data_IF_931784375005
#
_entry.id   IF_931784375005
#
_cell.length_a   1.000
_cell.length_b   1.000
_cell.length_c   1.000
_cell.angle_alpha   90.00
_cell.angle_beta   90.00
_cell.angle_gamma   90.00
#
_symmetry.space_group_name_H-M   'P 1'
#
loop_
_entity.id
_entity.type
_entity.pdbx_description
1 polymer ?
#
# COMPACT_ATOMS: atom_id res chain seq x y z
N UNK A 1 43.66 5.77 28.61
CA UNK A 1 42.69 5.39 27.68
C UNK A 1 41.35 4.50 28.73
N UNK A 2 40.69 4.94 28.62
CA UNK A 2 38.77 4.42 29.04
C UNK A 2 38.29 3.31 28.19
N UNK A 3 38.89 1.86 28.34
CA UNK A 3 38.23 1.34 27.25
C UNK A 3 36.67 0.96 28.00
N UNK A 4 35.93 1.42 27.50
CA UNK A 4 34.43 1.27 26.92
C UNK A 4 34.23 -0.06 26.61
N UNK A 5 33.61 -0.97 27.94
CA UNK A 5 33.24 -2.15 27.94
C UNK A 5 31.75 -1.63 27.60
N UNK A 6 31.48 -2.57 26.66
CA UNK A 6 30.17 -2.80 25.96
C UNK A 6 29.06 -2.94 26.90
N UNK A 7 28.58 -2.34 27.39
CA UNK A 7 27.63 -2.36 28.30
C UNK A 7 26.24 -3.71 27.69
N UNK A 8 26.24 -4.53 27.94
CA UNK A 8 25.09 -5.54 28.02
C UNK A 8 23.86 -4.49 27.55
N UNK A 9 23.51 -3.92 27.93
CA UNK A 9 22.25 -2.60 27.64
C UNK A 9 22.36 -2.11 26.06
N UNK A 10 23.76 -2.08 25.48
CA UNK A 10 23.51 -1.35 24.15
C UNK A 10 23.16 -2.75 23.12
N UNK A 11 23.51 -3.77 23.30
CA UNK A 11 22.75 -4.56 22.42
C UNK A 11 21.72 -4.81 22.41
N UNK A 12 20.99 -4.84 23.66
CA UNK A 12 18.98 -5.16 23.73
C UNK A 12 19.08 -4.07 23.24
N UNK A 13 19.24 -2.65 23.20
CA UNK A 13 18.56 -1.56 22.96
C UNK A 13 18.94 -1.60 21.23
N UNK A 14 19.80 -1.95 20.81
CA UNK A 14 20.36 -2.66 19.05
C UNK A 14 19.27 -3.45 18.82
N UNK A 15 19.27 -4.32 19.41
CA UNK A 15 17.69 -5.37 18.78
C UNK A 15 16.92 -4.58 18.62
N UNK A 16 16.20 -3.96 19.67
CA UNK A 16 14.70 -3.22 19.59
C UNK A 16 14.50 -2.67 18.85
N UNK A 17 15.24 -1.60 18.47
CA UNK A 17 15.95 -0.51 17.31
C UNK A 17 15.49 -1.37 16.01
N UNK A 18 16.41 -3.08 15.78
CA UNK A 18 15.97 -3.69 14.87
C UNK A 18 15.00 -3.80 14.69
N UNK A 19 14.51 -5.01 15.88
CA UNK A 19 12.90 -5.30 15.66
C UNK A 19 11.83 -4.35 15.12
N UNK A 20 11.42 -2.91 15.99
CA UNK A 20 10.92 -1.98 15.70
C UNK A 20 10.94 -1.82 14.25
N UNK A 21 11.95 -1.47 13.74
CA UNK A 21 12.35 -1.08 12.46
C UNK A 21 11.51 -1.89 11.15
N UNK A 22 12.23 -3.35 11.80
CA UNK A 22 11.54 -4.67 10.76
C UNK A 22 9.81 -4.66 10.42
N UNK A 23 9.39 -4.52 11.86
CA UNK A 23 7.98 -4.45 11.92
C UNK A 23 7.54 -3.02 11.19
N UNK A 24 7.72 -1.94 11.74
CA UNK A 24 7.61 -0.63 10.73
C UNK A 24 7.47 -1.05 9.34
N UNK A 25 8.59 -1.69 8.95
CA UNK A 25 8.63 -2.16 7.17
C UNK A 25 7.24 -3.11 6.96
N UNK A 26 7.31 -3.87 7.55
CA UNK A 26 5.47 -4.62 7.72
C UNK A 26 4.69 -4.30 7.48
N UNK A 27 4.06 -3.31 8.37
CA UNK A 27 3.29 -2.39 8.33
C UNK A 27 2.75 -1.65 7.17
N UNK A 28 3.76 -0.96 6.72
CA UNK A 28 3.80 -0.26 5.46
C UNK A 28 3.39 -1.15 4.24
N UNK A 29 3.90 -1.91 4.18
CA UNK A 29 3.63 -3.04 3.09
C UNK A 29 2.41 -4.09 3.29
N UNK A 30 1.81 -4.13 4.72
CA UNK A 30 0.48 -4.17 5.32
C UNK A 30 -0.57 -3.09 4.36
N UNK A 31 -0.47 -1.79 4.60
CA UNK A 31 -1.53 -1.05 4.15
C UNK A 31 -0.96 -0.51 3.04
N UNK A 32 0.23 -0.78 2.32
CA UNK A 32 -0.23 -0.60 0.89
C UNK A 32 -0.89 -2.12 0.11
N UNK A 33 -0.44 -3.41 0.80
CA UNK A 33 -1.44 -3.90 -0.14
C UNK A 33 -2.91 -3.61 0.36
N UNK A 34 -3.40 -3.54 0.98
CA UNK A 34 -4.84 -2.79 1.85
C UNK A 34 -5.38 -1.73 0.56
N UNK A 35 -4.53 -0.79 0.55
CA UNK A 35 -4.93 -0.17 -0.10
C UNK A 35 -4.80 0.15 -2.05
N UNK A 36 -4.31 -0.98 -2.18
CA UNK A 36 -4.30 -1.67 -3.60
C UNK A 36 -5.28 -2.65 -3.69
N UNK A 37 -5.47 -3.39 -2.63
CA UNK A 37 -6.82 -3.90 -2.44
C UNK A 37 -8.41 -3.19 -2.48
N UNK A 38 -8.49 -2.45 -2.10
CA UNK A 38 -9.28 -1.45 -1.88
C UNK A 38 -9.81 -0.61 -3.05
N UNK A 39 -8.65 -0.27 -3.89
CA UNK A 39 -9.08 0.14 -5.20
C UNK A 39 -9.53 -0.33 -6.20
N UNK A 40 -9.13 -1.55 -5.98
CA UNK A 40 -9.39 -3.23 -6.56
C UNK A 40 -11.30 -3.36 -6.34
N UNK A 41 -10.97 -3.09 -4.85
CA UNK A 41 -12.55 -3.11 -4.85
C UNK A 41 -13.68 -2.20 -5.38
N UNK A 42 -13.23 -1.04 -5.09
CA UNK A 42 -13.97 0.22 -5.81
C UNK A 42 -14.45 -0.07 -7.25
N UNK A 43 -13.09 -0.16 -8.11
CA UNK A 43 -13.80 -0.23 -9.40
C UNK A 43 -14.56 -2.01 -9.77
N UNK A 44 -14.32 -2.84 -8.82
CA UNK A 44 -15.18 -4.31 -8.85
C UNK A 44 -16.92 -3.76 -8.92
N UNK A 45 -16.66 -2.54 -7.28
CA UNK A 45 -18.45 -2.37 -7.35
C UNK A 45 -18.49 -1.03 -8.22
N UNK A 46 -17.77 -0.18 -9.06
CA UNK A 46 -18.33 0.65 -10.00
C UNK A 46 -19.09 -0.21 -11.22
N UNK A 47 -18.48 -1.40 -11.55
CA UNK A 47 -18.70 -2.48 -12.33
C UNK A 47 -19.80 -2.92 -12.41
N UNK A 48 -20.04 -3.05 -10.93
CA UNK A 48 -21.25 -3.74 -10.81
C UNK A 48 -22.19 -3.34 -10.84
N UNK A 49 -22.29 -1.95 -10.25
CA UNK A 49 -23.21 -1.24 -10.03
C UNK A 49 -23.84 -0.77 -11.92
N UNK A 50 -22.71 -0.51 -12.78
CA UNK A 50 -23.24 -0.08 -14.10
C UNK A 50 -23.62 -1.60 -15.02
N UNK A 51 -23.33 -2.66 -14.68
CA UNK A 51 -24.33 -3.73 -14.73
C UNK A 51 -25.50 -3.50 -14.32
N UNK A 52 -25.82 -3.60 -13.23
CA UNK A 52 -27.21 -3.46 -12.46
C UNK A 52 -28.11 -2.63 -13.13
N UNK A 53 -27.73 -1.32 -13.12
CA UNK A 53 -28.41 -0.02 -13.93
C UNK A 53 -29.49 -0.56 -14.88
N UNK A 54 -28.79 -1.15 -15.98
CA UNK A 54 -29.61 -1.16 -17.07
C UNK A 54 -30.78 -2.67 -17.01
N UNK A 55 -30.40 -3.54 -15.48
CA UNK A 55 -31.15 -4.65 -15.27
C UNK A 55 -32.49 -3.90 -14.51
N UNK A 56 -32.71 -2.85 -14.23
CA UNK A 56 -33.66 -2.20 -13.45
C UNK A 56 -34.83 -1.76 -14.40
N UNK A 57 -36.17 -2.48 -13.86
CA UNK A 57 -37.77 -2.28 -14.25
C UNK A 57 -37.49 -0.93 -14.78
N UNK A 58 -38.01 -0.77 -16.31
CA UNK A 58 -38.87 0.49 -16.69
C UNK A 58 -39.71 1.29 -16.43
N UNK A 59 -40.02 0.09 -14.70
CA UNK A 59 -41.48 1.57 -14.38
C UNK A 59 -40.38 2.01 -12.92
N UNK A 60 -38.94 1.82 -12.57
CA UNK A 60 -38.39 2.36 -12.17
C UNK A 60 -37.46 2.76 -12.45
N UNK A 61 -37.70 4.24 -12.77
CA UNK A 61 -36.54 5.04 -13.50
C UNK A 61 -35.32 5.12 -11.91
N UNK A 62 -36.14 5.77 -11.48
CA UNK A 62 -35.25 6.35 -10.31
C UNK A 62 -34.08 5.25 -9.53
N UNK A 63 -34.72 4.04 -9.68
CA UNK A 63 -33.50 2.87 -9.44
C UNK A 63 -32.68 2.56 -10.36
N UNK A 64 -32.41 2.92 -11.96
CA UNK A 64 -31.59 3.12 -12.84
C UNK A 64 -30.89 3.79 -12.15
N UNK A 65 -31.11 5.50 -12.04
CA UNK A 65 -30.34 6.53 -11.84
C UNK A 65 -29.68 6.23 -10.34
N UNK A 66 -29.98 5.49 -9.78
CA UNK A 66 -29.21 5.42 -8.16
C UNK A 66 -28.46 4.52 -8.76
N UNK A 67 -28.53 3.36 -9.45
CA UNK A 67 -27.27 2.65 -9.70
C UNK A 67 -25.87 3.26 -10.62
N UNK A 68 -26.55 4.24 -11.32
CA UNK A 68 -25.66 5.09 -11.83
C UNK A 68 -24.99 6.28 -11.31
N UNK A 69 -25.69 6.59 -10.03
CA UNK A 69 -25.06 7.35 -9.29
C UNK A 69 -24.24 6.74 -8.38
N UNK A 70 -23.98 4.90 -7.71
CA UNK A 70 -23.61 4.29 -7.33
C UNK A 70 -21.93 3.85 -7.79
N UNK A 71 -22.60 4.18 -9.41
CA UNK A 71 -21.45 3.59 -10.07
C UNK A 71 -20.48 4.85 -10.25
N UNK A 72 -21.12 6.43 -9.98
CA UNK A 72 -20.13 7.43 -10.23
C UNK A 72 -19.00 7.98 -8.69
N UNK A 73 -20.41 7.31 -7.66
CA UNK A 73 -19.39 7.16 -6.02
C UNK A 73 -18.28 6.69 -6.10
N UNK A 74 -18.86 4.96 -6.34
CA UNK A 74 -17.22 4.46 -6.10
C UNK A 74 -15.88 4.36 -7.19
N UNK A 75 -16.39 4.81 -8.75
CA UNK A 75 -15.66 5.40 -9.63
C UNK A 75 -14.57 6.23 -8.54
N UNK A 76 -15.11 7.72 -8.43
CA UNK A 76 -14.66 9.15 -7.94
C UNK A 76 -13.38 7.98 -6.83
N UNK A 77 -14.23 7.45 -5.50
CA UNK A 77 -13.60 6.94 -5.05
C UNK A 77 -12.22 5.74 -5.30
N UNK A 78 -12.28 5.25 -5.89
CA UNK A 78 -11.24 4.55 -6.50
C UNK A 78 -10.03 5.56 -7.27
N UNK A 79 -10.19 6.41 -7.81
CA UNK A 79 -9.48 7.42 -8.10
C UNK A 79 -9.08 8.34 -7.28
N UNK A 80 -9.71 8.69 -6.31
CA UNK A 80 -9.03 9.20 -4.84
C UNK A 80 -7.64 8.46 -4.46
N UNK A 81 -8.21 7.24 -4.63
CA UNK A 81 -7.07 5.95 -4.27
C UNK A 81 -5.81 5.89 -4.44
N UNK A 82 -6.09 5.74 -6.12
CA UNK A 82 -5.43 6.07 -7.37
C UNK A 82 -3.95 7.07 -6.63
N UNK A 83 -4.91 8.77 -7.06
CA UNK A 83 -4.11 9.42 -6.81
C UNK A 83 -3.17 9.49 -5.24
N UNK A 84 -3.70 9.64 -4.15
CA UNK A 84 -2.78 8.60 -3.25
C UNK A 84 -1.58 8.20 -3.23
N UNK A 85 -2.00 6.44 -3.94
CA UNK A 85 -1.23 5.71 -4.32
C UNK A 85 0.16 6.57 -5.32
N UNK A 86 -0.22 7.60 -6.00
CA UNK A 86 0.57 7.75 -6.88
C UNK A 86 1.34 9.03 -6.57
N UNK A 87 0.77 9.82 -5.20
CA UNK A 87 1.57 11.09 -4.74
C UNK A 87 2.52 9.87 -3.68
N UNK A 88 2.34 9.18 -3.33
CA UNK A 88 3.09 8.31 -2.62
C UNK A 88 4.47 7.47 -3.38
N UNK A 89 4.41 7.43 -4.50
CA UNK A 89 5.47 7.25 -5.12
C UNK A 89 5.24 5.37 -5.86
N UNK A 90 3.98 4.72 -5.49
CA UNK A 90 3.64 3.97 -5.90
C UNK A 90 3.27 3.75 -6.82
N UNK A 91 3.33 4.46 -8.05
CA UNK A 91 2.65 4.58 -9.48
C UNK A 91 3.16 3.44 -10.21
N UNK A 92 4.05 2.70 -10.26
CA UNK A 92 4.33 1.47 -10.45
C UNK A 92 3.70 0.19 -10.30
N UNK A 93 3.21 0.15 -9.36
CA UNK A 93 2.11 -0.94 -8.75
C UNK A 93 0.86 -0.49 -9.43
N UNK A 94 0.45 0.59 -9.93
CA UNK A 94 -0.89 0.89 -10.67
C UNK A 94 -1.15 0.34 -11.77
N UNK A 95 0.25 0.12 -12.08
CA UNK A 95 -0.16 -1.21 -13.09
C UNK A 95 -0.40 -2.58 -13.77
N UNK A 96 -1.39 -3.01 -14.62
CA UNK A 96 -2.04 -3.82 -14.40
C UNK A 96 -1.55 -5.08 -14.20
N UNK A 97 -0.18 -5.12 -14.95
CA UNK A 97 0.92 -6.35 -14.78
C UNK A 97 1.27 -6.39 -13.35
N UNK A 98 1.03 -5.08 -12.69
CA UNK A 98 2.30 -5.41 -11.76
C UNK A 98 2.38 -6.26 -10.49
N UNK A 99 3.55 -6.53 -10.03
CA UNK A 99 3.28 -7.39 -9.22
C UNK A 99 4.24 -7.41 -7.63
N UNK A 100 3.17 -6.93 -6.54
CA UNK A 100 3.54 -6.16 -5.48
C UNK A 100 4.21 -7.18 -4.46
N UNK A 101 4.52 -8.55 -4.66
CA UNK A 101 5.52 -9.41 -4.29
C UNK A 101 6.94 -8.63 -4.46
N UNK A 102 7.18 -8.79 -6.01
CA UNK A 102 8.69 -8.43 -6.55
C UNK A 102 8.65 -6.80 -5.95
N UNK A 103 7.68 -6.11 -6.18
CA UNK A 103 7.97 -4.72 -5.55
C UNK A 103 8.73 -4.73 -4.27
N UNK A 104 7.86 -5.60 -3.46
CA UNK A 104 8.24 -5.51 -1.88
C UNK A 104 9.39 -6.07 -1.77
N UNK A 105 9.73 -7.60 -2.82
CA UNK A 105 11.34 -7.66 -2.43
C UNK A 105 12.60 -6.98 -2.93
N UNK A 106 12.28 -5.90 -3.86
CA UNK A 106 12.98 -5.12 -4.65
C UNK A 106 13.26 -3.95 -3.57
N UNK A 107 12.41 -3.52 -2.82
CA UNK A 107 12.20 -2.54 -2.08
C UNK A 107 13.05 -3.19 -0.49
N UNK A 108 12.84 -4.04 -0.29
CA UNK A 108 13.45 -4.87 0.94
C UNK A 108 14.83 -4.91 0.74
N UNK A 109 15.37 -5.31 -0.27
CA UNK A 109 17.34 -5.65 -0.57
C UNK A 109 17.65 -3.37 -0.89
N UNK A 110 16.65 -2.63 -1.63
CA UNK A 110 17.39 -1.30 -1.40
C UNK A 110 17.73 -1.25 -0.17
N UNK A 111 16.51 -1.37 1.34
CA UNK A 111 16.79 -1.10 2.34
C UNK A 111 18.13 -1.52 3.03
N UNK A 112 18.10 -2.95 2.68
CA UNK A 112 19.26 -3.85 3.11
C UNK A 112 20.52 -3.26 2.92
N UNK A 113 20.60 -3.05 1.25
CA UNK A 113 21.81 -2.65 0.72
C UNK A 113 22.22 -1.16 1.48
N UNK A 114 21.05 -0.43 1.66
CA UNK A 114 21.64 1.03 2.40
C UNK A 114 21.99 1.07 3.83
N UNK A 115 21.28 0.07 4.57
CA UNK A 115 21.83 0.06 5.61
C UNK A 115 23.35 -0.69 5.94
N UNK A 116 23.35 -1.61 4.80
CA UNK A 116 24.76 -1.90 4.91
C UNK A 116 25.89 -1.05 4.28
N UNK A 117 25.37 -0.25 3.59
CA UNK A 117 26.60 0.94 2.93
C UNK A 117 26.62 1.68 4.37
N UNK A 118 25.57 2.29 5.04
CA UNK A 118 25.57 3.03 6.15
C UNK A 118 26.73 2.88 7.08
N UNK A 119 26.03 1.55 7.64
CA UNK A 119 27.12 0.91 8.30
C UNK A 119 28.62 0.65 8.36
N UNK A 120 28.88 0.79 6.64
CA UNK A 120 30.44 0.54 6.44
C UNK A 120 30.80 1.76 6.63
N UNK A 121 30.31 2.85 6.51
CA UNK A 121 30.46 4.12 6.14
C UNK A 121 31.05 4.45 7.84
N UNK A 122 30.96 3.62 8.85
CA UNK A 122 31.01 4.39 9.97
C UNK A 122 32.42 3.33 10.86
N UNK A 123 32.44 2.67 10.49
CA UNK A 123 33.49 1.81 10.06
C UNK A 123 34.57 2.63 10.14
#
# INVERSE_FOLDING_TARGET
MRAYKEIPGDRVQWFRAEADMQRWQEQIEQKLAELLRTRRSFLKMESVWLELAPLQPLDRPGAAAYACQKAAMYQRRASEAYTKLKELGYESLLRRDANLLEFVEQERKKQADFIRSSVAALE
#
